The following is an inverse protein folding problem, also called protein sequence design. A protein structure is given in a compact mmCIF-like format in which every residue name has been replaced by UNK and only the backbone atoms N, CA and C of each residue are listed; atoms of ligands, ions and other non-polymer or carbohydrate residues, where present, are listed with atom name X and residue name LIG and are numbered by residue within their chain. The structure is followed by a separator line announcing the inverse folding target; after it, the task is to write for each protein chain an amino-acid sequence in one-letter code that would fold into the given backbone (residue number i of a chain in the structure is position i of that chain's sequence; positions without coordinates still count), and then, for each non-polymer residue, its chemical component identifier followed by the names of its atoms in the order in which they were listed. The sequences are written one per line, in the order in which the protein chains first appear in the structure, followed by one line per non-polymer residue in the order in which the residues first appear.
data_IF_873341865942
#
_entry.id   IF_873341865942
#
_cell.length_a   1.000
_cell.length_b   1.000
_cell.length_c   1.000
_cell.angle_alpha   90.00
_cell.angle_beta   90.00
_cell.angle_gamma   90.00
#
_symmetry.space_group_name_H-M   'P 1'
#
loop_
_entity.id
_entity.type
_entity.pdbx_description
1 polymer ?
#
# COMPACT_ATOMS: atom_id res chain seq x y z
N UNK A 1 -8.93 -24.89 9.26
CA UNK A 1 -9.46 -23.63 8.81
C UNK A 1 -9.04 -22.40 9.76
N UNK A 2 -7.99 -22.13 9.09
CA UNK A 2 -7.10 -21.13 9.93
C UNK A 2 -7.99 -20.33 10.00
N UNK A 3 -8.33 -19.44 10.93
CA UNK A 3 -9.00 -17.93 11.08
C UNK A 3 -8.33 -17.09 9.92
N UNK A 4 -9.13 -16.55 9.00
CA UNK A 4 -8.23 -15.37 8.57
C UNK A 4 -7.91 -14.18 9.31
N UNK A 5 -5.75 -14.53 9.50
CA UNK A 5 -5.29 -13.52 10.13
C UNK A 5 -5.34 -12.30 9.87
N UNK A 6 -6.66 -11.65 9.70
CA UNK A 6 -6.61 -10.49 9.58
C UNK A 6 -5.81 -9.58 10.57
N UNK A 7 -4.54 -9.44 9.89
CA UNK A 7 -3.58 -8.76 10.38
C UNK A 7 -3.74 -7.62 10.09
N UNK A 8 -4.39 -6.52 10.84
CA UNK A 8 -4.35 -5.24 10.04
C UNK A 8 -3.30 -4.72 9.58
N UNK A 9 -3.50 -4.07 8.27
CA UNK A 9 -2.37 -2.96 7.41
C UNK A 9 -2.59 -1.94 7.66
N UNK A 10 -1.55 -1.39 8.39
CA UNK A 10 -1.37 0.23 8.73
C UNK A 10 -1.41 0.53 6.92
N UNK A 11 -1.45 2.34 6.92
CA UNK A 11 -1.98 2.69 5.81
C UNK A 11 -0.26 2.87 5.41
N UNK A 12 -0.32 3.19 3.80
CA UNK A 12 1.33 4.32 3.75
C UNK A 12 1.18 5.44 4.21
N UNK A 13 -0.22 6.20 4.77
CA UNK A 13 0.00 7.49 5.27
C UNK A 13 0.90 7.51 6.41
N UNK A 14 0.28 6.40 7.22
CA UNK A 14 1.17 6.23 8.45
C UNK A 14 2.20 5.32 8.82
N UNK A 15 3.13 4.66 7.83
CA UNK A 15 3.74 4.07 7.21
C UNK A 15 5.06 5.41 7.10
N UNK A 16 4.68 6.39 6.23
CA UNK A 16 5.38 7.46 5.68
C UNK A 16 5.32 8.43 6.60
N UNK A 17 4.87 8.42 7.81
CA UNK A 17 4.38 9.27 8.87
C UNK A 17 5.87 8.79 9.85
N UNK A 18 5.51 7.15 10.37
CA UNK A 18 6.54 6.90 10.87
C UNK A 18 7.95 7.26 10.54
N UNK A 19 8.38 6.94 9.22
CA UNK A 19 9.74 6.77 8.39
C UNK A 19 9.87 8.44 8.59
N UNK A 20 9.81 9.25 8.48
CA UNK A 20 10.03 11.06 8.73
C UNK A 20 10.22 10.83 10.25
N UNK A 21 9.34 10.26 11.16
CA UNK A 21 9.85 10.73 12.54
C UNK A 21 11.20 9.73 13.30
N UNK A 22 11.27 8.73 12.45
CA UNK A 22 12.52 7.82 13.28
C UNK A 22 14.10 8.37 11.77
N UNK A 23 13.42 9.48 10.96
CA UNK A 23 14.36 9.81 10.08
C UNK A 23 15.11 8.97 8.93
N UNK A 24 14.02 7.69 8.76
CA UNK A 24 14.50 6.68 8.15
C UNK A 24 14.15 7.33 6.44
N UNK A 25 14.18 6.59 5.42
CA UNK A 25 13.67 5.87 4.28
C UNK A 25 13.40 4.71 3.10
N UNK A 26 12.65 4.84 2.84
CA UNK A 26 11.95 3.59 1.89
C UNK A 26 13.01 3.23 1.32
N UNK A 27 13.49 2.52 0.92
CA UNK A 27 14.55 1.40 -0.23
C UNK A 27 13.57 1.66 -1.45
N UNK A 28 14.31 2.46 -2.22
CA UNK A 28 13.65 2.39 -3.77
C UNK A 28 13.00 0.93 -4.39
N UNK A 29 13.63 -0.09 -4.43
CA UNK A 29 13.12 -1.68 -4.51
C UNK A 29 11.76 -1.46 -3.92
N UNK A 30 11.42 -1.25 -2.80
CA UNK A 30 10.00 -1.20 -2.48
C UNK A 30 9.42 -0.16 -2.42
N UNK A 31 9.63 0.77 -3.30
CA UNK A 31 9.12 2.05 -3.78
C UNK A 31 8.29 1.76 -5.04
N UNK A 32 9.33 1.16 -5.92
CA UNK A 32 8.70 0.79 -7.50
C UNK A 32 8.48 -0.77 -7.09
N UNK A 33 8.32 -1.52 -6.12
CA UNK A 33 7.32 -2.53 -5.69
C UNK A 33 5.61 -2.07 -5.58
N UNK A 34 5.81 -1.39 -4.61
CA UNK A 34 4.57 -0.31 -4.18
C UNK A 34 3.56 0.18 -5.48
N UNK A 35 4.43 1.23 -6.35
CA UNK A 35 4.50 1.57 -7.63
C UNK A 35 3.59 0.96 -8.69
N UNK A 36 4.33 -0.16 -8.40
CA UNK A 36 3.94 -1.53 -9.45
C UNK A 36 2.30 -2.16 -9.25
N UNK A 37 2.61 -2.14 -7.61
CA UNK A 37 1.17 -3.25 -7.40
C UNK A 37 0.15 -2.00 -7.60
N UNK A 38 -0.14 -0.89 -7.04
CA UNK A 38 -0.96 0.16 -7.33
C UNK A 38 -1.10 0.25 -8.98
N UNK A 39 -0.37 0.61 -9.40
CA UNK A 39 -0.90 0.64 -11.40
C UNK A 39 -1.41 -0.65 -11.90
N UNK A 40 -0.96 -2.07 -11.24
CA UNK A 40 -1.88 -3.48 -11.54
C UNK A 40 -3.52 -3.20 -11.07
N UNK A 41 -3.48 -2.81 -9.71
CA UNK A 41 -4.54 -2.58 -8.60
C UNK A 41 -5.64 -1.97 -9.91
N UNK A 42 -5.17 -1.13 -10.28
CA UNK A 42 -6.00 0.36 -10.57
C UNK A 42 -6.10 -0.32 -12.19
N UNK A 43 -5.53 -1.07 -13.39
CA UNK A 43 -5.24 -1.78 -14.04
C UNK A 43 -6.60 -2.33 -14.50
N UNK A 44 -6.53 -3.68 -13.37
CA UNK A 44 -7.86 -4.38 -13.06
C UNK A 44 -8.74 -3.48 -12.39
N UNK A 45 -9.11 -2.87 -11.68
CA UNK A 45 -10.37 -2.17 -11.18
C UNK A 45 -10.97 -1.48 -13.06
N UNK A 46 -10.16 -0.56 -13.66
CA UNK A 46 -10.37 0.27 -14.96
C UNK A 46 -10.50 -1.00 -15.66
N UNK A 47 -10.36 -2.17 -15.72
CA UNK A 47 -10.84 -3.59 -17.11
C UNK A 47 -12.09 -3.82 -16.44
N UNK A 48 -12.96 -3.51 -15.53
CA UNK A 48 -14.19 -4.15 -15.22
C UNK A 48 -15.00 -2.56 -14.67
N UNK A 49 -14.81 -1.15 -15.39
CA UNK A 49 -15.16 -0.53 -15.44
C UNK A 49 -15.39 0.50 -14.16
N UNK A 50 -14.72 0.43 -13.27
CA UNK A 50 -14.16 0.41 -11.90
C UNK A 50 -13.71 1.55 -11.97
N UNK A 51 -14.00 3.05 -11.27
CA UNK A 51 -12.99 4.03 -10.84
C UNK A 51 -12.98 4.19 -9.57
N UNK A 52 -11.62 3.95 -9.36
CA UNK A 52 -11.61 4.21 -7.55
C UNK A 52 -12.04 5.23 -6.58
N UNK A 53 -11.44 6.59 -7.73
CA UNK A 53 -12.00 7.47 -7.24
C UNK A 53 -11.41 8.49 -6.21
N UNK A 54 -11.07 7.44 -5.06
CA UNK A 54 -10.13 7.97 -3.83
C UNK A 54 -8.88 7.16 -3.72
N UNK A 55 -7.70 7.32 -4.67
CA UNK A 55 -6.61 6.84 -4.63
C UNK A 55 -5.70 7.48 -3.70
N UNK A 56 -5.09 7.35 -2.77
CA UNK A 56 -4.31 8.24 -2.06
C UNK A 56 -3.73 7.24 -0.89
N UNK A 57 -2.36 7.94 -0.14
CA UNK A 57 -1.82 7.23 0.72
C UNK A 57 -2.83 6.21 1.79
N UNK A 58 -3.45 7.42 2.41
CA UNK A 58 -4.79 7.11 3.17
C UNK A 58 -5.26 5.47 3.05
N UNK A 59 -5.43 5.48 1.59
CA UNK A 59 -6.17 4.17 1.24
C UNK A 59 -5.57 3.19 0.69
N UNK A 60 -4.64 3.13 0.84
CA UNK A 60 -3.48 2.65 0.00
C UNK A 60 -2.94 1.28 1.87
N UNK A 61 -2.79 0.64 2.01
CA UNK A 61 -2.69 -0.50 2.95
C UNK A 61 -1.24 -1.65 2.73
N UNK A 62 -0.23 -1.37 3.77
CA UNK A 62 0.73 -2.10 3.09
C UNK A 62 0.36 -3.50 4.09
N UNK A 63 1.38 -4.68 3.69
CA UNK A 63 2.03 -5.85 4.34
C UNK A 63 2.79 -5.34 5.02
N UNK A 64 3.25 -6.62 6.12
CA UNK A 64 4.52 -6.76 7.11
C UNK A 64 5.56 -6.53 6.27
N UNK A 65 5.88 -6.88 4.97
CA UNK A 65 6.81 -7.07 3.98
C UNK A 65 7.64 -5.82 3.97
N UNK A 66 6.80 -4.84 3.67
CA UNK A 66 7.12 -3.17 3.44
C UNK A 66 7.67 -2.72 4.74
N UNK A 67 7.35 -2.98 6.05
CA UNK A 67 7.61 -2.68 7.21
C UNK A 67 9.05 -2.97 7.83
#
# INVERSE_FOLDING_TARGET
MDAFKLTVHESSRQFIKEMSVKGTEIKVENAWKITGQLGLSLYQLHQNDIIHADLKPENVLLTKDYQ
#
